data_IF_162314423987
#
_entry.id   IF_162314423987
#
_cell.length_a   1.000
_cell.length_b   1.000
_cell.length_c   1.000
_cell.angle_alpha   90.00
_cell.angle_beta   90.00
_cell.angle_gamma   90.00
#
_symmetry.space_group_name_H-M   'P 1'
#
loop_
_entity.id
_entity.type
_entity.pdbx_description
1 polymer ?
#
# COMPACT_ATOMS: atom_id res chain seq x y z
N UNK A 1 -10.63 -18.00 6.68
CA UNK A 1 -10.24 -17.58 5.15
C UNK A 1 -8.88 -17.44 4.71
N UNK A 2 -8.18 -18.86 4.08
CA UNK A 2 -6.78 -18.57 3.19
C UNK A 2 -6.77 -18.02 1.84
N UNK A 3 -6.00 -16.97 1.46
CA UNK A 3 -6.01 -16.52 0.85
C UNK A 3 -4.72 -17.58 -0.19
N UNK A 4 -4.99 -17.12 -1.88
CA UNK A 4 -4.58 -18.01 -2.99
C UNK A 4 -3.07 -17.16 -2.86
N UNK A 5 -2.18 -18.45 -2.60
CA UNK A 5 -0.51 -17.71 -3.14
C UNK A 5 -1.06 -17.07 -4.19
N UNK A 6 -0.04 -15.79 -3.98
CA UNK A 6 0.45 -15.16 -5.38
C UNK A 6 2.21 -14.43 -5.03
N UNK A 7 2.08 -13.73 -6.11
CA UNK A 7 3.82 -13.14 -6.23
C UNK A 7 3.46 -11.83 -7.19
N UNK A 8 3.43 -10.68 -7.17
CA UNK A 8 3.78 -10.05 -8.04
C UNK A 8 4.60 -9.39 -8.16
N UNK A 9 5.05 -8.14 -9.64
CA UNK A 9 6.26 -7.22 -9.05
C UNK A 9 6.15 -6.08 -10.13
N UNK A 10 6.36 -4.93 -9.19
CA UNK A 10 5.78 -3.75 -9.29
C UNK A 10 7.17 -3.13 -9.38
N UNK A 11 7.18 -2.21 -8.77
CA UNK A 11 8.18 -0.82 -8.15
C UNK A 11 7.63 -0.04 -7.70
N UNK A 12 8.60 0.36 -7.00
CA UNK A 12 8.26 1.67 -5.72
C UNK A 12 8.33 3.20 -6.91
N UNK A 13 6.89 4.00 -6.63
CA UNK A 13 7.04 5.19 -7.13
C UNK A 13 8.06 5.89 -7.77
N UNK A 14 8.03 7.29 -8.32
CA UNK A 14 8.90 7.57 -8.85
C UNK A 14 9.38 8.99 -7.64
N UNK A 15 8.42 9.22 -6.63
CA UNK A 15 8.44 9.95 -5.41
C UNK A 15 9.20 9.20 -4.35
N UNK A 16 9.25 7.94 -4.99
CA UNK A 16 10.07 6.93 -3.49
C UNK A 16 8.75 6.64 -2.25
N UNK A 17 7.29 6.47 -2.93
CA UNK A 17 6.17 6.44 -1.99
C UNK A 17 5.60 4.49 -2.13
N UNK A 18 5.14 4.09 -1.40
CA UNK A 18 4.03 3.03 -1.54
C UNK A 18 2.66 3.03 -1.23
N UNK A 19 2.01 2.65 -1.91
CA UNK A 19 0.44 2.66 -1.62
C UNK A 19 -0.21 1.73 -2.24
N UNK A 20 -1.43 1.36 -1.11
CA UNK A 20 -2.25 0.58 -2.01
C UNK A 20 -3.58 1.03 -1.01
N UNK A 21 -4.31 1.25 -2.37
CA UNK A 21 -5.80 1.66 -1.94
C UNK A 21 -6.95 0.94 -2.29
N UNK A 22 -7.86 1.13 -1.14
CA UNK A 22 -9.15 0.63 -1.25
C UNK A 22 -10.50 1.41 -2.22
N UNK A 23 -10.56 1.58 -3.04
CA UNK A 23 -11.52 2.64 -3.88
C UNK A 23 -12.42 2.98 -3.69
N UNK A 24 -13.50 1.74 -2.79
CA UNK A 24 -14.89 1.94 -2.44
C UNK A 24 -14.99 2.36 -1.76
N UNK A 25 -14.01 2.69 -0.56
CA UNK A 25 -14.73 3.32 0.57
C UNK A 25 -13.05 4.86 0.65
N UNK A 26 -12.55 4.99 0.28
CA UNK A 26 -11.41 5.96 0.07
C UNK A 26 -12.15 7.17 -0.22
N UNK A 27 -11.65 8.51 0.91
CA UNK A 27 -12.34 9.44 0.78
C UNK A 27 -11.18 10.01 0.79
N UNK A 28 -10.55 10.90 -0.31
CA UNK A 28 -9.57 10.94 -0.58
C UNK A 28 -9.59 12.78 -1.00
N UNK A 29 -10.67 13.08 -1.17
CA UNK A 29 -10.57 14.55 -1.38
C UNK A 29 -10.39 15.89 -0.49
N UNK A 30 -9.22 16.78 -0.77
CA UNK A 30 -9.54 17.63 0.20
C UNK A 30 -9.84 19.14 -0.36
N UNK A 31 -9.07 19.73 -1.51
CA UNK A 31 -9.52 21.15 -1.85
C UNK A 31 -8.41 21.18 -2.69
N UNK A 32 -8.82 21.96 -4.14
CA UNK A 32 -8.02 22.14 -5.40
C UNK A 32 -7.01 23.09 -4.86
N UNK A 33 -7.06 23.69 -4.12
CA UNK A 33 -5.75 24.63 -3.33
C UNK A 33 -5.32 23.51 -2.50
N UNK A 34 -4.66 22.12 -2.08
CA UNK A 34 -4.82 21.92 -1.16
C UNK A 34 -3.32 22.06 -0.41
N UNK A 35 -2.89 22.03 0.43
CA UNK A 35 -1.60 22.11 1.16
C UNK A 35 -0.87 20.44 1.57
N UNK A 36 0.40 20.41 1.43
CA UNK A 36 0.88 19.31 1.91
C UNK A 36 0.55 18.85 3.37
N UNK A 37 0.31 19.47 4.38
CA UNK A 37 -0.25 19.22 5.69
C UNK A 37 -1.29 18.36 5.41
N UNK A 38 -2.43 19.40 4.80
CA UNK A 38 -3.65 18.83 4.52
C UNK A 38 -3.85 17.10 3.72
N UNK A 39 -2.94 17.29 2.92
CA UNK A 39 -3.02 16.02 2.36
C UNK A 39 -2.41 15.02 3.00
N UNK A 40 -1.08 14.90 4.08
CA UNK A 40 -0.64 14.33 4.72
C UNK A 40 -1.68 13.85 5.58
N UNK A 41 -2.33 14.66 6.58
CA UNK A 41 -3.63 14.31 7.15
C UNK A 41 -4.85 13.93 6.92
N UNK A 42 -4.83 14.12 5.95
CA UNK A 42 -6.44 13.26 4.89
C UNK A 42 -5.82 11.83 4.76
N UNK A 43 -4.27 11.28 4.27
CA UNK A 43 -3.25 10.16 4.09
C UNK A 43 -3.90 9.15 5.93
N UNK A 44 -3.49 9.93 6.21
CA UNK A 44 -3.47 9.74 8.06
C UNK A 44 -4.70 8.82 8.44
N UNK A 45 -5.75 9.89 7.83
CA UNK A 45 -7.23 9.65 8.14
C UNK A 45 -7.71 8.46 7.74
N UNK A 46 -7.33 8.41 6.25
CA UNK A 46 -7.95 7.37 5.59
C UNK A 46 -7.11 6.11 5.99
N UNK A 47 -5.84 5.99 6.55
CA UNK A 47 -5.13 4.65 7.18
C UNK A 47 -6.06 4.43 8.38
N UNK A 48 -6.07 4.98 9.05
CA UNK A 48 -7.15 4.96 10.24
C UNK A 48 -8.22 4.09 9.99
N UNK A 49 -8.92 4.91 8.78
CA UNK A 49 -10.27 3.87 8.86
C UNK A 49 -10.05 2.90 7.54
N UNK A 50 -8.99 2.61 7.62
CA UNK A 50 -8.69 1.28 6.93
C UNK A 50 -8.98 0.88 5.24
N UNK A 51 -9.07 2.30 4.89
CA UNK A 51 -8.82 2.38 3.31
C UNK A 51 -7.81 2.69 2.87
N UNK A 52 -6.95 3.38 3.45
CA UNK A 52 -5.96 3.19 2.62
C UNK A 52 -4.37 2.41 3.22
N UNK A 53 -3.47 2.30 2.81
CA UNK A 53 -1.85 2.02 3.46
C UNK A 53 -1.04 2.82 2.65
N UNK A 54 -0.21 3.87 3.48
CA UNK A 54 0.78 4.56 2.89
C UNK A 54 1.86 4.61 3.74
N UNK A 55 2.97 4.29 2.59
CA UNK A 55 4.36 4.37 3.71
C UNK A 55 5.20 5.78 2.57
N UNK A 56 6.34 5.89 3.11
CA UNK A 56 6.96 6.44 2.59
C UNK A 56 8.60 5.60 2.39
N UNK A 57 9.48 4.93 1.83
CA UNK A 57 10.52 4.37 2.58
C UNK A 57 11.48 5.46 1.65
N UNK A 58 11.51 6.62 1.00
CA UNK A 58 11.98 7.65 0.32
C UNK A 58 13.00 7.22 -0.74
N UNK A 59 12.94 8.42 -1.15
CA UNK A 59 13.64 8.98 -2.48
C UNK A 59 14.12 7.74 -3.10
N UNK A 60 15.38 7.01 -2.52
CA UNK A 60 16.50 6.70 -3.02
C UNK A 60 15.73 4.99 -2.94
N UNK A 61 14.73 4.59 -2.83
CA UNK A 61 13.90 3.54 -3.60
C UNK A 61 13.16 4.16 -4.69
N UNK A 62 12.99 5.38 -4.92
CA UNK A 62 12.44 5.91 -6.29
C UNK A 62 12.76 4.44 -7.31
N UNK A 63 11.72 4.53 -8.06
CA UNK A 63 11.40 3.25 -9.23
C UNK A 63 12.47 2.14 -8.66
N UNK A 64 12.51 1.95 -7.41
CA UNK A 64 12.95 0.19 -7.09
C UNK A 64 12.05 -0.47 -7.33
N UNK A 65 12.77 -1.74 -7.53
CA UNK A 65 12.01 -3.41 -7.56
C UNK A 65 11.20 -3.36 -6.51
N UNK A 66 9.79 -3.79 -6.57
CA UNK A 66 8.64 -3.92 -5.33
C UNK A 66 8.04 -5.22 -5.48
N UNK A 67 8.29 -5.99 -4.45
CA UNK A 67 7.54 -7.47 -4.69
C UNK A 67 6.67 -7.31 -3.67
N UNK A 68 5.13 -8.27 -4.33
CA UNK A 68 3.99 -7.88 -3.70
C UNK A 68 3.46 -9.65 -3.52
N UNK A 69 3.14 -10.33 -2.41
CA UNK A 69 3.33 -11.36 -2.20
C UNK A 69 2.28 -11.79 -1.57
N UNK A 70 1.57 -12.90 -1.14
CA UNK A 70 0.93 -13.29 -0.01
C UNK A 70 1.95 -13.75 1.61
N UNK A 71 2.76 -13.87 1.17
CA UNK A 71 4.22 -14.42 2.35
C UNK A 71 5.56 -13.63 1.95
N UNK A 72 5.91 -13.68 3.13
CA UNK A 72 7.13 -12.89 3.29
C UNK A 72 8.12 -13.80 2.86
N UNK A 73 9.24 -13.07 2.18
CA UNK A 73 10.40 -13.98 1.41
C UNK A 73 11.60 -14.29 2.63
N UNK A 74 12.59 -15.56 2.30
CA UNK A 74 13.17 -15.66 3.58
C UNK A 74 14.04 -14.22 4.15
N UNK A 75 14.62 -13.23 3.63
CA UNK A 75 15.11 -12.58 3.49
C UNK A 75 14.60 -11.30 4.91
N UNK A 76 16.02 -10.73 4.94
CA UNK A 76 15.80 -10.21 6.24
C UNK A 76 15.93 -8.55 6.07
N UNK A 77 14.53 -8.35 6.69
CA UNK A 77 14.16 -6.80 6.55
C UNK A 77 14.68 -5.76 7.62
N UNK A 78 15.75 -4.73 7.08
CA UNK A 78 16.30 -3.85 8.23
C UNK A 78 14.90 -3.25 8.53
N UNK A 79 13.87 -2.69 8.45
CA UNK A 79 13.21 -1.83 8.69
C UNK A 79 11.52 -2.25 8.35
N UNK A 80 10.36 -2.32 8.59
CA UNK A 80 8.96 -3.04 8.44
C UNK A 80 8.12 -1.67 8.96
N UNK A 81 7.25 -1.79 8.12
CA UNK A 81 5.83 -1.29 8.81
C UNK A 81 4.37 -1.80 8.06
N UNK A 82 3.75 -1.58 9.32
CA UNK A 82 2.74 -2.54 9.21
C UNK A 82 1.58 -1.75 9.31
N UNK A 83 0.01 -2.05 8.40
CA UNK A 83 -1.19 -1.23 8.74
C UNK A 83 -1.98 -2.41 8.11
N UNK A 84 -3.72 -2.16 8.85
CA UNK A 84 -4.64 -3.11 8.33
C UNK A 84 -5.18 -2.05 6.96
N UNK A 85 -5.91 -2.43 6.38
CA UNK A 85 -7.25 -2.63 5.23
C UNK A 85 -7.73 -3.42 5.51
N UNK A 86 -9.75 -2.93 4.88
CA UNK A 86 -10.68 -3.61 4.90
C UNK A 86 -10.85 -3.51 3.15
N UNK A 87 -11.09 -4.31 2.45
CA UNK A 87 -10.83 -4.64 1.15
C UNK A 87 -12.40 -4.88 0.85
N UNK A 88 -13.38 -4.10 -0.09
CA UNK A 88 -14.70 -4.40 -0.54
C UNK A 88 -14.05 -4.93 -1.49
N UNK A 89 -15.64 -4.47 -2.43
CA UNK A 89 -15.64 -5.37 -3.94
C UNK A 89 -14.91 -4.71 -4.82
N UNK A 90 -14.67 -3.62 -4.62
CA UNK A 90 -13.73 -2.84 -5.78
C UNK A 90 -12.37 -3.42 -5.86
N UNK A 91 -11.96 -4.30 -5.17
CA UNK A 91 -10.53 -4.35 -4.57
C UNK A 91 -9.36 -3.72 -3.81
N UNK A 92 -8.15 -3.71 -4.01
CA UNK A 92 -7.02 -3.13 -3.43
C UNK A 92 -5.91 -3.27 -4.76
N UNK A 93 -6.02 -1.77 -4.31
CA UNK A 93 -4.79 -1.49 -5.64
C UNK A 93 -3.36 -0.93 -5.42
N UNK A 94 -2.20 -1.07 -6.06
CA UNK A 94 -1.58 -0.40 -6.00
C UNK A 94 -1.66 0.63 -7.06
N UNK A 95 -1.18 1.81 -5.80
CA UNK A 95 -1.16 3.09 -6.93
C UNK A 95 -0.34 4.00 -6.50
N UNK A 96 0.00 4.94 -6.32
CA UNK A 96 1.05 6.17 -6.50
C UNK A 96 1.06 7.29 -5.76
N UNK A 97 1.59 8.44 -5.52
CA UNK A 97 1.77 9.44 -4.72
C UNK A 97 0.99 10.47 -5.86
N UNK A 98 1.43 10.86 -6.83
CA UNK A 98 0.51 11.53 -7.96
C UNK A 98 -0.46 11.38 -7.92
N UNK A 99 -1.10 9.96 -8.57
CA UNK A 99 -2.55 9.62 -8.10
C UNK A 99 -3.46 10.20 -7.71
N UNK A 100 -2.98 9.69 -5.74
CA UNK A 100 -3.24 10.05 -4.65
C UNK A 100 -3.83 11.76 -4.46
N UNK A 101 -2.17 12.58 -5.21
CA UNK A 101 -2.73 13.98 -5.19
C UNK A 101 -3.73 14.69 -6.12
N UNK A 102 -3.68 13.73 -7.02
CA UNK A 102 -5.36 14.10 -7.97
C UNK A 102 -6.27 14.15 -7.00
N UNK A 103 -6.21 12.94 -6.92
CA UNK A 103 -7.62 12.54 -5.64
C UNK A 103 -7.92 13.54 -4.69
N UNK A 104 -6.85 14.01 -4.21
CA UNK A 104 -6.90 15.37 -3.37
C UNK A 104 -7.46 16.69 -3.71
N UNK A 105 -6.76 16.49 -4.73
CA UNK A 105 -7.58 18.48 -5.79
C UNK A 105 -8.87 18.13 -6.33
N UNK A 106 -8.74 17.05 -6.87
CA UNK A 106 -9.99 17.13 -7.64
C UNK A 106 -11.34 16.27 -7.04
N UNK A 107 -12.22 16.33 -6.88
CA UNK A 107 -13.23 15.49 -6.74
C UNK A 107 -13.90 14.70 -6.90
N UNK A 108 -13.99 14.39 -8.49
CA UNK A 108 -13.97 13.41 -9.11
C UNK A 108 -13.01 12.42 -9.93
N UNK A 109 -12.01 13.17 -9.29
CA UNK A 109 -10.72 12.52 -9.61
C UNK A 109 -11.33 10.99 -8.70
N UNK A 110 -10.55 9.64 -9.18
CA UNK A 110 -10.30 8.25 -8.60
C UNK A 110 -8.98 8.52 -8.01
N UNK A 111 -8.73 7.48 -6.51
CA UNK A 111 -7.52 7.32 -6.39
C UNK A 111 -6.67 6.55 -6.66
N UNK A 112 -6.94 6.01 -8.13
CA UNK A 112 -6.51 4.69 -8.92
C UNK A 112 -7.20 4.75 -10.07
N UNK A 113 -6.91 4.27 -11.47
CA UNK A 113 -6.75 4.19 -13.03
C UNK A 113 -6.53 3.05 -13.36
N UNK A 114 -6.68 2.22 -14.84
CA UNK A 114 -6.74 1.65 -15.40
C UNK A 114 -5.67 0.88 -15.42
N UNK A 115 -4.28 1.75 -15.35
CA UNK A 115 -3.13 1.71 -15.61
C UNK A 115 -2.42 1.30 -14.35
N UNK A 116 -3.28 1.12 -13.06
CA UNK A 116 -2.33 1.02 -12.06
C UNK A 116 -2.60 -0.35 -11.89
N UNK A 117 -2.18 -1.27 -10.74
CA UNK A 117 -2.51 -2.66 -10.58
C UNK A 117 -3.26 -3.11 -9.40
N UNK A 118 -4.22 -3.89 -9.76
CA UNK A 118 -4.54 -4.18 -8.94
C UNK A 118 -4.50 -5.80 -8.09
N UNK A 119 -4.82 -5.98 -7.01
CA UNK A 119 -3.79 -7.18 -6.47
C UNK A 119 -4.86 -8.32 -6.69
N UNK A 120 -4.90 -9.53 -6.67
CA UNK A 120 -5.84 -11.09 -6.80
C UNK A 120 -6.14 -10.98 -5.72
N UNK A 121 -6.80 -10.09 -5.03
CA UNK A 121 -7.50 -10.66 -3.62
C UNK A 121 -9.09 -9.80 -3.21
N UNK A 122 -9.59 -11.19 -2.73
CA UNK A 122 -11.44 -10.28 -2.16
C UNK A 122 -11.76 -9.85 -0.97
N UNK A 123 -12.81 -9.45 -0.69
CA UNK A 123 -13.17 -8.60 -0.49
C UNK A 123 -12.68 -9.02 1.42
N UNK A 124 -11.71 -8.41 2.93
CA UNK A 124 -11.71 -8.84 3.49
C UNK A 124 -10.86 -8.22 4.11
N UNK A 125 -10.45 -8.52 5.88
CA UNK A 125 -9.46 -7.51 6.25
C UNK A 125 -8.34 -8.39 6.28
N UNK A 126 -7.29 -7.36 5.85
CA UNK A 126 -5.85 -7.74 5.85
C UNK A 126 -4.92 -6.92 6.41
N UNK A 127 -3.98 -7.48 6.51
CA UNK A 127 -2.75 -6.53 7.22
C UNK A 127 -1.55 -6.60 5.61
N UNK A 128 -1.56 -5.43 6.05
CA UNK A 128 -0.02 -5.23 5.05
C UNK A 128 1.16 -5.09 5.75
N UNK A 129 2.38 -5.85 5.22
CA UNK A 129 3.60 -5.08 5.41
C UNK A 129 3.96 -4.59 4.69
N UNK A 130 5.15 -3.62 4.80
CA UNK A 130 6.26 -3.38 3.93
C UNK A 130 7.63 -3.47 4.65
N UNK A 131 8.46 -4.36 3.99
CA UNK A 131 9.93 -4.53 4.52
C UNK A 131 10.61 -3.85 3.20
N UNK A 132 11.76 -3.49 3.72
CA UNK A 132 12.76 -2.58 3.07
C UNK A 132 13.96 -3.48 3.89
N UNK A 133 14.82 -4.01 2.73
CA UNK A 133 15.81 -4.51 2.24
C UNK A 133 16.82 -4.09 2.44
N UNK A 134 18.25 -4.18 2.81
CA UNK A 134 19.16 -3.23 2.18
C UNK A 134 19.63 -3.46 1.21
N UNK A 135 19.90 -2.03 0.37
CA UNK A 135 20.23 -2.26 -1.14
C UNK A 135 21.67 -2.52 -0.99
N UNK A 136 21.44 -3.98 -2.23
CA UNK A 136 22.71 -4.09 -2.78
C UNK A 136 23.25 -3.55 -4.42
N UNK A 137 24.33 -3.07 -4.11
CA UNK A 137 24.81 -2.45 -5.48
C UNK A 137 25.10 -3.38 -6.30
N UNK A 138 25.80 -4.98 -6.13
CA UNK A 138 25.56 -6.17 -6.68
C UNK A 138 24.85 -6.78 -7.20
N UNK A 139 23.51 -6.31 -6.69
CA UNK A 139 22.61 -7.82 -7.39
C UNK A 139 20.79 -6.36 -8.02
N UNK A 140 21.00 -5.72 -8.50
CA UNK A 140 19.64 -5.16 -9.10
C UNK A 140 18.48 -5.95 -9.73
N UNK A 141 18.92 -7.63 -9.31
CA UNK A 141 17.43 -8.34 -9.69
C UNK A 141 16.72 -8.49 -8.75
N UNK A 142 16.95 -8.36 -7.64
CA UNK A 142 16.92 -8.64 -5.68
C UNK A 142 15.86 -7.30 -5.82
N UNK A 143 14.34 -7.41 -5.01
CA UNK A 143 13.39 -6.64 -4.72
C UNK A 143 14.26 -5.35 -3.55
N UNK A 144 14.08 -4.43 -3.62
CA UNK A 144 14.41 -3.19 -2.72
C UNK A 144 13.70 -3.71 -1.54
N UNK A 145 12.25 -3.77 -1.48
CA UNK A 145 11.29 -3.79 -0.72
C UNK A 145 10.34 -5.03 -0.98
N UNK A 146 9.22 -5.71 0.00
CA UNK A 146 7.84 -6.36 -0.74
C UNK A 146 7.24 -5.68 0.55
N UNK A 147 5.98 -5.76 -0.23
CA UNK A 147 4.44 -5.60 0.12
C UNK A 147 4.07 -7.25 0.87
N UNK A 148 3.87 -7.54 2.17
CA UNK A 148 3.12 -8.94 2.10
C UNK A 148 2.00 -8.75 2.57
N UNK A 149 0.21 -8.90 2.19
CA UNK A 149 -0.54 -8.91 2.37
C UNK A 149 -1.60 -10.68 2.99
N UNK A 150 -1.76 -10.20 4.25
CA UNK A 150 -1.80 -11.22 5.17
C UNK A 150 -3.61 -11.27 5.71
N UNK A 151 -4.38 -11.98 5.45
CA UNK A 151 -5.77 -12.63 6.17
C UNK A 151 -5.50 -12.30 7.58
N UNK A 152 -6.52 -11.02 8.12
CA UNK A 152 -6.34 -10.44 9.28
C UNK A 152 -7.71 -10.75 9.89
N UNK A 153 -8.11 -11.96 9.63
CA UNK A 153 -9.48 -12.60 10.58
C UNK A 153 -9.82 -12.26 11.83
N UNK A 154 -10.80 -12.18 12.57
CA UNK A 154 -11.63 -11.42 13.86
C UNK A 154 -11.04 -12.23 14.80
N UNK A 155 -10.26 -13.67 14.93
CA UNK A 155 -9.75 -13.71 15.49
C UNK A 155 -7.99 -13.34 15.96
N UNK A 156 -7.57 -13.05 15.31
CA UNK A 156 -6.50 -11.88 15.27
C UNK A 156 -6.74 -10.88 15.96
N UNK A 157 -7.89 -10.09 15.70
CA UNK A 157 -8.24 -8.81 16.20
C UNK A 157 -8.28 -9.00 17.22
N UNK A 158 -9.16 -9.90 17.95
CA UNK A 158 -9.57 -10.33 19.17
C UNK A 158 -7.80 -10.39 19.67
N UNK A 159 -6.94 -11.40 19.84
CA UNK A 159 -6.11 -12.14 20.04
C UNK A 159 -5.31 -10.79 20.46
N UNK A 160 -5.17 -9.74 19.72
CA UNK A 160 -4.44 -8.59 19.69
C UNK A 160 -4.68 -7.73 20.87
N UNK A 161 -6.21 -8.05 20.98
CA UNK A 161 -5.96 -7.86 21.71
C UNK A 161 -5.10 -8.37 22.29
N UNK A 162 -5.41 -8.50 22.06
CA UNK A 162 -5.11 -8.18 22.63
C UNK A 162 -4.05 -9.00 21.93
#
# INVERSE_FOLDING_TARGET
>A
MTLTPFELHAHVDEDGFVALVCPDAYQGYVHEDWTLAQVLERFVRQMNAQTLFAAFPGPDLADASLRIADAASPGAAWRTVSGLVRVGEGGLWLTDYSQLTMAAQFDDEMPTRDEQLQLPIGPGLYRVTLRQFAVSYEDDRDPAAELVIEPAGAGQIDGSNG
#
